data_IF_846788840049
#
_entry.id   IF_846788840049
#
_cell.length_a   1.000
_cell.length_b   1.000
_cell.length_c   1.000
_cell.angle_alpha   90.00
_cell.angle_beta   90.00
_cell.angle_gamma   90.00
#
_symmetry.space_group_name_H-M   'P 1'
#
loop_
_entity.id
_entity.type
_entity.pdbx_description
1 polymer ?
#
# COMPACT_ATOMS: atom_id res chain seq x y z
N UNK A 1 -8.67 -21.22 2.11
CA UNK A 1 -8.71 -20.07 1.93
C UNK A 1 -9.78 -19.37 2.35
N UNK A 2 -9.78 -18.13 3.46
CA UNK A 2 -11.15 -16.96 3.48
C UNK A 2 -10.12 -15.92 2.68
N UNK A 3 -11.67 -15.37 2.29
CA UNK A 3 -11.33 -14.19 1.62
C UNK A 3 -12.45 -13.04 1.80
N UNK A 4 -12.60 -11.99 1.90
CA UNK A 4 -13.68 -10.86 1.84
C UNK A 4 -14.66 -11.45 0.46
N UNK A 5 -15.81 -11.13 0.96
CA UNK A 5 -16.92 -11.93 -0.11
C UNK A 5 -18.09 -10.30 0.04
N UNK A 6 -17.44 -9.86 -1.50
CA UNK A 6 -18.33 -8.86 -1.61
C UNK A 6 -19.50 -8.42 -2.45
N UNK A 7 -21.07 -8.30 -2.56
CA UNK A 7 -21.92 -8.49 -3.42
C UNK A 7 -22.82 -7.20 -3.40
N UNK A 8 -22.62 -6.47 -4.86
CA UNK A 8 -23.47 -5.45 -5.62
C UNK A 8 -24.97 -5.97 -5.30
N UNK A 9 -25.79 -5.39 -4.65
CA UNK A 9 -27.41 -5.31 -4.58
C UNK A 9 -27.93 -3.80 -5.23
N UNK A 10 -26.80 -3.36 -5.90
CA UNK A 10 -27.16 -2.10 -7.00
C UNK A 10 -27.69 -2.60 -8.49
N UNK A 11 -28.15 -1.36 -8.79
CA UNK A 11 -28.45 -2.14 -10.77
C UNK A 11 -27.79 -1.40 -11.66
N UNK A 12 -26.29 -0.82 -10.52
CA UNK A 12 -25.24 -0.17 -11.05
C UNK A 12 -23.92 -0.83 -11.62
N UNK A 13 -23.08 -0.87 -12.19
CA UNK A 13 -21.69 -1.49 -11.84
C UNK A 13 -20.56 -0.80 -11.26
N UNK A 14 -20.52 -1.35 -10.25
CA UNK A 14 -19.31 -0.63 -9.26
C UNK A 14 -18.16 -0.96 -8.97
N UNK A 15 -16.92 -0.19 -8.45
CA UNK A 15 -15.82 0.10 -8.39
C UNK A 15 -15.46 -0.33 -6.94
N UNK A 16 -14.74 -0.81 -6.23
CA UNK A 16 -14.22 -0.91 -4.78
C UNK A 16 -12.87 -0.57 -4.72
N UNK A 17 -12.60 0.43 -4.36
CA UNK A 17 -11.11 0.38 -3.77
C UNK A 17 -10.64 -0.09 -2.31
N UNK A 18 -10.11 -0.67 -2.25
CA UNK A 18 -9.29 -1.54 -1.14
C UNK A 18 -8.03 -0.58 -0.76
N UNK A 19 -8.19 0.23 0.06
CA UNK A 19 -7.00 0.59 0.98
C UNK A 19 -6.51 0.34 2.46
N UNK A 20 -5.48 0.92 2.80
CA UNK A 20 -4.92 1.15 4.43
C UNK A 20 -4.56 2.58 4.81
N UNK A 21 -5.10 2.86 5.78
CA UNK A 21 -5.09 4.17 6.26
C UNK A 21 -3.07 4.48 7.22
N UNK A 22 -2.35 5.30 6.82
CA UNK A 22 -1.50 5.55 7.47
C UNK A 22 -1.47 5.56 9.10
N UNK A 23 -0.76 5.08 9.65
CA UNK A 23 -0.58 4.64 11.18
C UNK A 23 -0.32 6.05 12.04
N UNK A 24 0.90 6.44 11.28
CA UNK A 24 1.93 7.88 12.64
C UNK A 24 1.84 8.94 11.83
N UNK A 25 1.24 8.96 10.51
CA UNK A 25 1.08 10.40 10.01
C UNK A 25 0.36 10.32 8.78
N UNK A 26 -1.30 10.70 9.81
CA UNK A 26 -2.73 10.80 9.74
C UNK A 26 -2.68 11.82 8.03
N UNK A 27 -1.77 12.74 8.15
CA UNK A 27 -1.87 13.75 6.74
C UNK A 27 -1.09 13.30 5.56
N UNK A 28 -0.73 12.01 5.31
CA UNK A 28 -0.16 10.94 4.21
C UNK A 28 -1.43 11.00 3.74
N UNK A 29 -1.21 11.14 2.06
CA UNK A 29 -1.96 10.55 1.12
C UNK A 29 -2.82 8.87 1.48
N UNK A 30 -3.62 8.28 0.95
CA UNK A 30 -4.28 7.01 0.93
C UNK A 30 -4.30 6.45 -0.40
N UNK A 31 -3.81 5.55 -1.16
CA UNK A 31 -3.91 5.07 -1.95
C UNK A 31 -4.68 3.95 -1.92
N UNK A 32 -5.96 4.09 -3.27
CA UNK A 32 -6.33 2.22 -3.55
C UNK A 32 -5.20 1.31 -4.33
N UNK A 33 -4.77 0.54 -3.34
CA UNK A 33 -3.78 -0.30 -3.81
C UNK A 33 -4.72 -1.40 -4.93
N UNK A 34 -5.59 -1.75 -4.68
CA UNK A 34 -6.38 -2.52 -5.33
C UNK A 34 -7.74 -2.37 -5.67
N UNK A 35 -8.35 -1.97 -6.72
CA UNK A 35 -9.37 -1.91 -7.41
C UNK A 35 -10.49 -3.14 -7.50
N UNK A 36 -11.25 -3.28 -7.51
CA UNK A 36 -12.29 -4.58 -7.51
C UNK A 36 -13.69 -4.28 -8.16
N UNK A 37 -13.89 -4.81 -9.65
CA UNK A 37 -14.76 -4.14 -10.43
C UNK A 37 -16.08 -5.06 -9.82
N UNK A 38 -17.20 -4.94 -9.64
CA UNK A 38 -18.10 -5.51 -8.94
C UNK A 38 -19.38 -5.27 -9.57
N UNK A 39 -19.94 -6.60 -10.74
CA UNK A 39 -21.35 -6.54 -11.81
C UNK A 39 -22.15 -6.05 -10.70
N UNK A 40 -23.28 -5.36 -11.28
CA UNK A 40 -24.73 -5.41 -10.84
C UNK A 40 -25.55 -6.44 -10.37
N UNK A 41 -26.71 -6.24 -10.06
CA UNK A 41 -28.07 -7.29 -10.04
C UNK A 41 -27.52 -8.33 -9.09
N UNK A 42 -26.76 -8.26 -7.94
CA UNK A 42 -26.70 -9.26 -7.28
C UNK A 42 -24.80 -9.33 -7.38
N UNK A 43 -23.86 -9.13 -8.56
CA UNK A 43 -23.04 -10.00 -8.89
C UNK A 43 -21.96 -9.46 -7.42
N UNK A 44 -21.17 -10.67 -7.84
CA UNK A 44 -20.10 -10.51 -6.56
C UNK A 44 -19.10 -11.00 -6.49
N UNK A 45 -17.94 -11.10 -5.76
CA UNK A 45 -16.44 -11.32 -5.90
C UNK A 45 -15.79 -11.80 -4.53
N UNK A 46 -15.12 -12.52 -4.67
CA UNK A 46 -14.18 -12.90 -3.22
C UNK A 46 -12.96 -12.54 -3.55
N UNK A 47 -12.22 -11.40 -2.68
CA UNK A 47 -10.98 -10.89 -2.40
C UNK A 47 -10.54 -12.08 -1.80
N UNK A 48 -9.16 -12.43 -2.23
CA UNK A 48 -8.10 -13.29 -1.17
C UNK A 48 -6.71 -12.66 -1.02
N UNK A 49 -6.24 -12.18 0.36
CA UNK A 49 -5.04 -11.98 0.70
C UNK A 49 -4.29 -12.58 1.11
N UNK A 50 -3.15 -13.00 0.30
CA UNK A 50 -2.37 -14.45 0.57
C UNK A 50 -1.25 -13.23 1.90
N UNK A 51 -1.06 -12.34 2.56
CA UNK A 51 -0.72 -11.45 3.86
C UNK A 51 0.60 -11.43 3.27
N UNK A 52 0.98 -11.57 2.28
CA UNK A 52 2.83 -11.37 1.40
C UNK A 52 3.17 -10.00 1.57
N UNK A 53 3.62 -9.76 2.55
CA UNK A 53 4.01 -8.82 3.22
C UNK A 53 5.85 -8.11 2.17
N UNK A 54 5.88 -7.36 1.72
CA UNK A 54 7.42 -7.20 1.26
C UNK A 54 7.88 -5.68 1.19
N UNK A 55 8.99 -5.20 1.93
CA UNK A 55 10.05 -4.11 0.97
C UNK A 55 10.91 -3.70 0.24
N UNK A 56 10.40 -3.11 -0.21
CA UNK A 56 12.33 -2.66 -1.29
C UNK A 56 12.23 -1.21 -1.21
N UNK A 57 13.15 -0.87 -1.67
CA UNK A 57 13.47 0.61 -1.83
C UNK A 57 13.97 0.87 -3.52
N UNK A 58 13.67 2.26 -4.28
CA UNK A 58 14.10 2.71 -5.31
C UNK A 58 14.93 4.14 -4.85
N UNK A 59 16.45 3.91 -5.66
CA UNK A 59 16.86 5.45 -5.53
C UNK A 59 17.30 5.65 -6.90
N UNK A 60 17.39 6.81 -7.12
CA UNK A 60 17.35 7.59 -8.56
C UNK A 60 19.43 7.45 -8.70
N UNK A 61 19.57 7.24 -9.87
CA UNK A 61 21.24 7.37 -10.53
C UNK A 61 21.41 8.65 -11.26
N UNK A 62 20.30 9.29 -11.28
CA UNK A 62 19.98 10.31 -11.85
C UNK A 62 19.44 11.58 -11.86
N UNK A 63 19.60 13.23 -12.18
CA UNK A 63 18.77 14.18 -11.29
C UNK A 63 17.67 14.00 -11.40
N UNK A 64 16.74 13.65 -13.03
CA UNK A 64 15.94 13.74 -13.50
C UNK A 64 14.59 12.11 -12.95
N UNK A 65 15.36 11.34 -12.37
CA UNK A 65 15.19 10.18 -11.58
C UNK A 65 14.63 10.52 -10.19
N UNK A 66 14.50 11.94 -9.60
CA UNK A 66 14.83 12.27 -8.25
C UNK A 66 13.24 12.43 -7.60
N UNK A 67 12.78 12.78 -8.63
CA UNK A 67 11.08 12.92 -8.83
C UNK A 67 10.04 11.96 -9.10
N UNK A 68 10.80 10.39 -9.75
CA UNK A 68 10.07 9.48 -10.05
C UNK A 68 10.17 8.03 -8.57
N UNK A 69 8.87 8.19 -7.99
CA UNK A 69 8.99 7.11 -6.81
C UNK A 69 9.32 5.52 -7.69
N UNK A 70 8.91 5.45 -8.81
CA UNK A 70 9.53 4.34 -9.65
C UNK A 70 10.65 4.12 -10.21
N UNK A 71 11.35 5.18 -10.48
CA UNK A 71 12.14 5.40 -11.36
C UNK A 71 13.79 4.71 -10.71
N UNK A 72 14.79 5.11 -11.22
CA UNK A 72 15.82 4.88 -10.94
C UNK A 72 16.41 2.94 -10.85
N UNK A 73 17.17 2.62 -9.41
CA UNK A 73 17.25 1.38 -9.18
C UNK A 73 16.77 1.08 -8.00
N UNK A 74 15.96 -0.26 -8.69
CA UNK A 74 15.37 -1.08 -7.46
C UNK A 74 15.89 -2.21 -6.68
N UNK A 75 15.96 -2.05 -4.99
CA UNK A 75 16.52 -3.33 -4.57
C UNK A 75 15.52 -3.95 -4.68
N UNK A 76 15.72 -5.65 -4.70
CA UNK A 76 15.20 -6.87 -4.37
C UNK A 76 14.27 -6.64 -3.06
N UNK A 77 12.97 -6.89 -3.37
CA UNK A 77 12.10 -6.79 -2.69
C UNK A 77 12.14 -8.25 -1.54
N UNK A 78 12.83 -7.24 -0.05
CA UNK A 78 12.68 -8.86 1.08
C UNK A 78 11.26 -8.93 1.52
N UNK A 79 10.86 -10.05 1.74
CA UNK A 79 9.77 -10.56 2.21
C UNK A 79 9.47 -10.71 3.57
N UNK A 80 8.48 -10.35 4.36
CA UNK A 80 8.04 -10.15 5.51
C UNK A 80 7.66 -11.39 6.57
N UNK A 81 7.92 -12.22 7.23
CA UNK A 81 7.29 -12.99 7.92
C UNK A 81 7.07 -13.15 8.96
N UNK A 82 7.27 -12.07 9.46
CA UNK A 82 6.86 -11.19 11.01
C UNK A 82 5.99 -10.12 11.07
N UNK A 83 5.38 -10.13 12.46
CA UNK A 83 4.29 -8.85 12.43
C UNK A 83 5.45 -7.61 12.07
N UNK A 84 6.46 -7.62 12.37
CA UNK A 84 7.48 -6.75 12.92
C UNK A 84 8.76 -6.91 12.02
N UNK A 85 9.30 -5.59 11.30
CA UNK A 85 10.80 -6.03 10.46
C UNK A 85 11.05 -4.23 10.58
N UNK A 86 12.59 -4.83 10.77
CA UNK A 86 13.20 -3.30 11.12
C UNK A 86 14.22 -3.73 9.74
N UNK A 87 14.32 -2.30 8.77
CA UNK A 87 15.68 -2.46 7.40
C UNK A 87 16.20 -1.46 7.73
N UNK A 88 17.03 -1.67 7.14
CA UNK A 88 18.15 -0.52 7.18
C UNK A 88 18.97 -0.29 5.76
N UNK A 89 18.66 0.89 5.11
CA UNK A 89 19.47 1.56 3.73
C UNK A 89 20.82 1.52 3.99
N UNK A 90 21.92 1.41 3.30
CA UNK A 90 23.37 1.33 3.15
C UNK A 90 23.87 1.81 1.81
N UNK A 91 24.98 2.60 2.02
CA UNK A 91 25.77 2.55 0.80
C UNK A 91 26.89 1.47 0.81
N UNK A 92 27.01 0.84 -0.45
CA UNK A 92 28.00 -0.16 -0.69
C UNK A 92 28.47 0.14 -2.37
N UNK A 93 29.81 0.30 -2.06
CA UNK A 93 30.76 -0.07 -3.43
C UNK A 93 30.12 -1.16 -4.26
N UNK A 94 30.35 -0.85 -5.43
CA UNK A 94 29.99 -1.94 -6.40
C UNK A 94 31.89 -2.08 -6.65
N UNK A 95 32.17 -3.78 -7.47
CA UNK A 95 33.28 -4.21 -7.05
C UNK A 95 34.31 -3.14 -8.21
N UNK A 96 33.90 -2.47 -9.08
CA UNK A 96 34.72 -1.72 -9.83
C UNK A 96 35.08 -0.32 -9.44
N UNK A 97 34.57 0.07 -8.41
CA UNK A 97 34.77 1.01 -7.23
C UNK A 97 34.14 2.47 -8.30
N UNK A 98 33.57 2.55 -9.04
CA UNK A 98 32.61 3.26 -9.91
C UNK A 98 31.68 3.89 -9.42
N UNK A 99 30.38 2.91 -9.32
CA UNK A 99 29.29 3.20 -8.36
C UNK A 99 28.87 2.60 -6.65
N UNK A 100 28.01 4.31 -6.26
CA UNK A 100 27.68 4.16 -4.73
C UNK A 100 26.12 3.26 -5.37
N UNK A 101 25.77 2.05 -4.48
CA UNK A 101 24.76 1.62 -4.52
C UNK A 101 24.44 1.78 -3.34
N UNK A 102 22.54 1.98 -3.27
CA UNK A 102 22.13 1.60 -2.13
C UNK A 102 21.60 0.25 -1.72
N UNK A 103 21.81 -0.53 -0.70
CA UNK A 103 21.69 -2.13 -0.72
C UNK A 103 20.73 -1.78 0.63
N UNK A 104 19.25 -2.42 0.98
CA UNK A 104 18.56 -2.80 2.00
C UNK A 104 18.54 -3.99 2.37
N UNK A 105 18.63 -4.03 3.98
CA UNK A 105 18.89 -4.87 4.33
C UNK A 105 18.17 -5.21 5.77
N UNK A 106 17.68 -6.13 6.25
CA UNK A 106 16.84 -6.42 6.72
C UNK A 106 17.39 -6.77 8.65
N UNK A 107 17.31 -6.00 9.21
CA UNK A 107 18.10 -5.93 10.92
C UNK A 107 16.87 -6.54 12.05
N UNK A 108 17.57 -7.05 13.02
CA UNK A 108 16.89 -7.58 14.54
C UNK A 108 17.27 -7.07 15.44
N UNK A 109 17.00 -5.67 15.44
CA UNK A 109 17.70 -4.94 16.29
C UNK A 109 16.48 -3.78 16.50
N UNK A 110 15.68 -3.16 17.79
CA UNK A 110 14.87 -2.07 18.17
C UNK A 110 13.49 -2.37 17.00
N UNK A 111 13.17 -3.74 17.62
CA UNK A 111 11.79 -4.16 17.08
C UNK A 111 10.88 -3.27 17.62
N UNK A 112 9.87 -3.28 16.95
CA UNK A 112 8.64 -2.57 17.09
C UNK A 112 7.30 -3.45 16.98
N UNK A 113 6.68 -4.03 17.73
CA UNK A 113 5.43 -4.81 17.78
C UNK A 113 4.56 -4.00 16.49
N UNK A 114 4.28 -4.95 15.44
CA UNK A 114 3.25 -4.54 14.36
C UNK A 114 3.92 -3.46 13.29
N UNK A 115 5.08 -2.48 14.06
CA UNK A 115 5.56 -1.69 12.76
C UNK A 115 6.85 -1.96 11.79
N UNK A 116 6.95 -1.47 11.04
CA UNK A 116 8.06 -2.15 9.48
C UNK A 116 8.75 -0.30 9.97
N UNK A 117 10.21 -0.24 9.50
CA UNK A 117 11.19 0.60 10.00
C UNK A 117 11.75 0.41 8.71
N UNK A 118 11.90 1.45 8.10
CA UNK A 118 12.80 1.29 7.28
C UNK A 118 13.82 2.76 7.59
N UNK A 119 15.20 2.75 7.77
CA UNK A 119 16.12 3.47 8.20
C UNK A 119 16.97 3.57 7.57
N UNK A 120 17.00 5.24 6.94
CA UNK A 120 18.49 5.31 5.59
C UNK A 120 19.15 5.65 6.33
N UNK A 121 20.53 5.03 6.34
CA UNK A 121 21.77 5.68 6.68
C UNK A 121 22.56 5.82 5.08
N UNK A 122 22.14 5.54 3.86
CA UNK A 122 22.84 6.10 2.56
C UNK A 122 23.06 7.05 2.87
N UNK A 123 24.33 7.92 1.91
CA UNK A 123 24.67 9.08 1.87
C UNK A 123 23.26 10.45 0.86
N UNK A 124 22.37 9.51 0.35
CA UNK A 124 21.27 9.85 -0.35
C UNK A 124 19.86 9.46 0.17
N UNK A 125 18.73 10.59 -0.50
CA UNK A 125 17.59 10.18 -0.59
C UNK A 125 16.94 9.08 -1.46
N UNK A 126 16.49 8.08 -0.53
CA UNK A 126 15.60 7.05 -1.41
C UNK A 126 13.87 6.91 -0.86
N UNK A 127 13.75 6.01 -2.40
CA UNK A 127 12.02 6.08 -1.74
C UNK A 127 11.65 4.28 -0.92
N UNK A 128 10.82 4.34 -0.05
CA UNK A 128 10.54 3.56 0.51
C UNK A 128 9.57 2.91 0.49
N UNK A 129 9.27 1.44 -0.38
CA UNK A 129 8.62 1.01 -0.77
C UNK A 129 7.78 -0.19 0.74
N UNK A 130 6.38 -0.09 0.27
CA UNK A 130 6.07 -1.64 1.44
C UNK A 130 4.61 -2.03 0.70
N UNK A 131 4.74 -3.14 0.20
CA UNK A 131 3.73 -4.12 -0.53
C UNK A 131 3.31 -4.99 -0.04
N UNK A 132 1.93 -5.29 -0.58
CA UNK A 132 1.18 -6.53 -0.10
C UNK A 132 0.70 -6.96 -1.20
N UNK A 133 0.80 -8.41 -1.34
CA UNK A 133 0.54 -9.14 -3.18
C UNK A 133 1.10 -8.28 -3.99
N UNK A 134 2.41 -8.04 -3.76
CA UNK A 134 3.27 -7.28 -4.81
C UNK A 134 2.73 -5.76 -5.24
N UNK A 135 1.67 -5.00 -4.59
CA UNK A 135 0.97 -4.18 -4.73
C UNK A 135 1.82 -3.13 -3.32
N UNK A 136 1.88 -1.94 -3.64
CA UNK A 136 2.10 -1.08 -3.13
C UNK A 136 0.79 -0.41 -2.36
N UNK A 137 1.39 -0.82 -0.70
CA UNK A 137 -0.50 -0.62 -0.06
C UNK A 137 -0.24 0.66 0.88
N UNK A 138 1.02 1.89 0.40
CA UNK A 138 1.09 3.12 1.24
C UNK A 138 1.80 3.39 -0.35
N UNK A 139 1.56 4.96 -0.16
CA UNK A 139 2.24 5.82 -1.41
C UNK A 139 3.55 5.58 -1.25
N UNK A 140 4.74 5.37 -2.14
CA UNK A 140 5.75 5.61 -1.94
C UNK A 140 6.21 6.79 -1.01
N UNK A 141 7.50 6.47 -0.27
CA UNK A 141 7.68 7.81 0.68
C UNK A 141 9.23 8.18 0.52
N UNK A 142 9.84 9.14 0.13
CA UNK A 142 11.22 9.86 -0.08
C UNK A 142 11.63 9.44 1.33
N UNK A 143 12.77 9.04 1.55
CA UNK A 143 13.53 8.41 3.09
C UNK A 143 14.63 9.27 2.83
N UNK A 144 14.76 10.26 3.45
CA UNK A 144 16.28 11.12 3.30
C UNK A 144 17.09 11.13 3.87
N UNK A 145 18.77 11.05 3.90
CA UNK A 145 19.58 10.76 4.88
C UNK A 145 19.63 11.01 5.99
N UNK A 146 19.68 9.85 6.99
CA UNK A 146 19.39 9.76 8.13
C UNK A 146 18.17 9.95 9.08
N UNK A 147 17.42 9.34 8.01
CA UNK A 147 15.47 9.42 8.25
C UNK A 147 15.08 8.02 8.48
N UNK A 148 14.05 7.72 9.38
CA UNK A 148 13.48 6.63 9.04
C UNK A 148 11.79 6.58 8.50
N UNK A 149 11.09 5.68 7.60
CA UNK A 149 10.30 5.36 7.36
C UNK A 149 9.45 4.63 8.39
N UNK A 150 8.39 4.58 9.10
CA UNK A 150 7.70 4.30 9.74
C UNK A 150 6.01 3.59 9.51
N UNK A 151 5.82 2.31 9.30
CA UNK A 151 4.34 2.24 9.37
C UNK A 151 4.12 1.12 10.01
N UNK A 152 2.63 0.64 10.49
CA UNK A 152 2.33 -0.29 10.69
C UNK A 152 1.26 -1.28 9.85
N UNK A 153 1.38 -2.29 9.70
CA UNK A 153 1.31 -3.59 8.66
C UNK A 153 -0.10 -3.94 9.55
N UNK A 154 -0.15 -4.21 10.51
CA UNK A 154 -1.70 -4.30 10.98
C UNK A 154 -2.58 -3.76 11.25
N UNK A 155 -2.46 -2.49 10.61
CA UNK A 155 -3.18 -1.69 10.67
C UNK A 155 -4.28 -2.26 9.32
N UNK A 156 -6.08 -1.95 9.78
CA UNK A 156 -7.21 -2.55 9.28
C UNK A 156 -6.96 -2.12 7.65
N UNK A 157 -7.66 -3.38 6.93
CA UNK A 157 -8.08 -2.89 5.33
C UNK A 157 -9.18 -1.95 5.55
N UNK A 158 -9.50 -1.66 4.72
CA UNK A 158 -10.57 -0.40 4.78
C UNK A 158 -11.15 -0.61 2.91
N UNK A 159 -12.51 -0.39 3.02
CA UNK A 159 -13.12 -0.51 1.59
C UNK A 159 -13.83 0.55 1.43
N UNK A 160 -14.20 1.12 0.23
CA UNK A 160 -15.37 1.72 -0.08
C UNK A 160 -15.55 1.89 -1.75
N UNK A 161 -16.53 1.78 -1.67
CA UNK A 161 -17.33 2.29 -3.27
C UNK A 161 -16.71 3.70 -3.82
N UNK A 162 -15.98 3.10 -5.10
CA UNK A 162 -15.12 4.48 -5.89
C UNK A 162 -15.93 5.22 -6.93
N UNK A 163 -15.22 6.27 -7.13
CA UNK A 163 -15.64 6.78 -8.85
C UNK A 163 -14.82 6.11 -9.99
N UNK A 164 -15.49 6.24 -11.01
CA UNK A 164 -14.59 5.24 -12.26
C UNK A 164 -13.68 5.94 -12.56
N UNK A 165 -13.16 6.97 -12.52
CA UNK A 165 -12.34 7.89 -12.59
C UNK A 165 -10.38 7.03 -11.55
N UNK A 166 -10.98 6.81 -10.74
CA UNK A 166 -9.97 6.18 -9.40
C UNK A 166 -9.51 4.90 -10.10
N UNK A 167 -7.68 5.31 -9.90
CA UNK A 167 -6.85 3.67 -10.50
C UNK A 167 -6.22 3.33 -9.44
N UNK A 168 -5.89 2.31 -9.66
CA UNK A 168 -4.79 1.66 -8.47
C UNK A 168 -3.80 2.01 -8.41
N UNK A 169 -2.81 2.09 -7.42
CA UNK A 169 -1.86 2.75 -7.05
C UNK A 169 -2.13 4.61 -7.08
N UNK A 170 -3.51 4.47 -7.11
CA UNK A 170 -3.29 6.71 -7.34
C UNK A 170 -3.56 6.90 -6.13
N UNK A 171 -3.80 7.84 -5.51
CA UNK A 171 -3.85 8.75 -4.45
C UNK A 171 -5.75 8.99 -4.29
N UNK A 172 -6.48 8.40 -2.97
CA UNK A 172 -7.76 8.51 -3.04
C UNK A 172 -7.89 9.63 -2.22
N UNK A 173 -8.59 10.87 -2.82
CA UNK A 173 -9.40 12.01 -2.54
C UNK A 173 -10.72 11.14 -1.70
N UNK A 174 -10.62 12.08 -0.85
CA UNK A 174 -12.30 12.09 0.13
C UNK A 174 -13.32 12.31 -1.02
N UNK A 175 -13.54 13.33 -1.55
CA UNK A 175 -14.67 13.07 -2.63
C UNK A 175 -15.06 11.69 -3.78
N UNK A 176 -13.41 11.21 -3.63
CA UNK A 176 -13.57 10.43 -4.94
C UNK A 176 -14.52 8.76 -4.14
N UNK A 177 -14.25 9.14 -3.19
CA UNK A 177 -15.31 7.97 -2.11
C UNK A 177 -16.62 7.82 -1.79
N UNK A 178 -17.35 7.23 -2.47
CA UNK A 178 -19.37 7.32 -2.39
C UNK A 178 -19.99 6.14 -1.16
N UNK A 179 -18.98 5.83 -0.11
CA UNK A 179 -19.67 5.41 0.66
C UNK A 179 -18.40 5.67 1.92
N UNK A 180 -18.75 5.43 3.07
CA UNK A 180 -18.22 5.78 4.29
C UNK A 180 -17.22 4.74 4.28
N UNK A 181 -15.75 4.69 4.26
CA UNK A 181 -14.79 3.72 4.68
C UNK A 181 -14.94 2.45 5.85
N UNK A 182 -15.60 1.57 5.14
CA UNK A 182 -15.58 -0.11 6.25
C UNK A 182 -14.30 -0.66 6.32
N UNK A 183 -13.74 -0.93 7.83
CA UNK A 183 -12.89 -1.76 7.93
C UNK A 183 -13.53 -3.09 7.87
N UNK A 184 -12.68 -4.28 7.03
CA UNK A 184 -12.95 -5.73 6.63
C UNK A 184 -11.76 -6.46 6.96
N UNK A 185 -12.16 -7.66 7.45
CA UNK A 185 -11.85 -8.36 8.17
C UNK A 185 -11.70 -10.32 7.29
N UNK A 186 -11.35 -11.20 7.15
CA UNK A 186 -11.24 -12.01 6.21
C UNK A 186 -12.25 -12.87 6.80
N UNK A 187 -13.18 -13.99 5.93
CA UNK A 187 -14.20 -14.12 5.93
C UNK A 187 -15.60 -13.53 6.03
N UNK A 188 -15.41 -12.06 6.15
CA UNK A 188 -16.53 -10.96 5.33
C UNK A 188 -17.45 -11.13 4.55
N UNK A 189 -18.58 -10.94 4.68
CA UNK A 189 -19.58 -10.41 3.72
C UNK A 189 -20.16 -8.86 3.41
N UNK A 190 -19.68 -8.03 2.37
CA UNK A 190 -20.36 -7.12 2.73
C UNK A 190 -20.87 -6.73 1.17
N UNK A 191 -22.08 -6.37 1.75
CA UNK A 191 -23.52 -6.06 0.56
C UNK A 191 -23.50 -4.49 0.56
N UNK A 192 -23.49 -4.17 -1.02
CA UNK A 192 -23.55 -2.72 -1.49
C UNK A 192 -24.74 -2.59 -1.60
N UNK A 193 -25.42 -1.68 -1.61
CA UNK A 193 -26.93 -1.13 -1.59
C UNK A 193 -27.13 0.05 -1.99
N UNK A 194 -28.14 0.76 -2.59
CA UNK A 194 -28.06 2.00 -2.70
C UNK A 194 -28.12 2.45 -4.22
N UNK A 195 -27.49 3.96 -5.08
CA UNK A 195 -27.56 4.53 -5.70
C UNK A 195 -26.89 5.75 -6.29
N UNK A 196 -25.93 5.73 -7.67
CA UNK A 196 -25.33 7.31 -7.61
C UNK A 196 -26.49 8.01 -6.97
N UNK A 197 -27.41 8.49 -7.19
CA UNK A 197 -28.58 9.44 -7.38
C UNK A 197 -28.87 9.58 -5.21
N UNK A 198 -28.75 8.33 -4.99
CA UNK A 198 -29.11 8.53 -3.50
C UNK A 198 -27.97 7.87 -2.26
N UNK A 199 -27.46 8.00 -3.22
CA UNK A 199 -26.10 7.39 -2.17
C UNK A 199 -26.02 5.62 -2.40
N UNK A 200 -24.72 5.57 -1.98
CA UNK A 200 -24.57 4.34 -1.87
C UNK A 200 -24.35 3.97 -0.23
N UNK A 201 -24.72 2.52 0.27
CA UNK A 201 -24.48 1.92 1.70
C UNK A 201 -23.54 0.92 0.93
N UNK A 202 -22.65 0.21 2.77
CA UNK A 202 -22.24 -0.65 2.67
C UNK A 202 -22.51 -1.38 4.05
N UNK A 203 -23.12 -2.65 3.99
CA UNK A 203 -23.17 -3.51 5.49
C UNK A 203 -22.36 -4.41 5.60
N UNK A 204 -22.04 -5.26 6.21
CA UNK A 204 -21.41 -6.65 6.84
C UNK A 204 -22.41 -7.42 7.41
#
# INVERSE_FOLDING_TARGET
MTGVKFINNTEENLRIAVFKQPYQTPSLQVIAWKIIPLPRDGGNKTLQFNNEYAVYINYPNEEDERGDPYGGTQTAPIPIDQTTANFLVRNEQTNDAQSTVAVLKRVYINLAPSEIHIANMAAFGVWGHITLDENDIYPPQIISPGRTLMENIESPLFVSVIDDFVVSGTVVKVRELKTIPVIVELGDVISITGSKWTGYSMAK
#
